data_IF_612446370471
#
_entry.id   IF_612446370471
#
_cell.length_a   1.000
_cell.length_b   1.000
_cell.length_c   1.000
_cell.angle_alpha   90.00
_cell.angle_beta   90.00
_cell.angle_gamma   90.00
#
_symmetry.space_group_name_H-M   'P 1'
#
loop_
_entity.id
_entity.type
_entity.pdbx_description
1 polymer ?
#
# COMPACT_ATOMS: atom_id res chain seq x y z
N UNK A 1 17.65 9.66 -20.22
CA UNK A 1 18.08 8.32 -20.55
C UNK A 1 18.48 7.86 -18.68
N UNK A 2 19.48 8.33 -18.32
CA UNK A 2 19.98 7.88 -16.71
C UNK A 2 18.80 7.46 -15.81
N UNK A 3 17.74 8.62 -15.93
CA UNK A 3 16.71 7.57 -14.78
C UNK A 3 15.94 6.78 -14.80
N UNK A 4 15.61 7.14 -16.27
CA UNK A 4 14.71 5.62 -16.56
C UNK A 4 15.54 4.33 -16.65
N UNK A 5 16.97 4.29 -17.01
CA UNK A 5 17.46 2.95 -16.95
C UNK A 5 18.12 2.59 -15.20
N UNK A 6 17.96 3.71 -14.65
CA UNK A 6 17.88 3.44 -12.99
C UNK A 6 17.02 2.63 -12.72
N UNK A 7 15.98 3.39 -13.05
CA UNK A 7 14.69 2.79 -12.71
C UNK A 7 14.25 1.33 -13.14
N UNK A 8 14.92 0.83 -14.21
CA UNK A 8 14.36 -0.32 -14.98
C UNK A 8 15.64 -1.26 -14.13
N UNK A 9 16.68 -0.77 -13.58
CA UNK A 9 17.48 -1.76 -13.52
C UNK A 9 17.60 -1.99 -11.78
N UNK A 10 17.10 -0.95 -11.38
CA UNK A 10 16.39 -1.32 -9.89
C UNK A 10 15.42 -2.29 -9.74
N UNK A 11 14.44 -1.93 -10.42
CA UNK A 11 12.68 -2.94 -10.53
C UNK A 11 13.40 -4.43 -11.14
N UNK A 12 14.82 -4.44 -11.70
CA UNK A 12 14.56 -5.40 -12.00
C UNK A 12 15.62 -6.43 -11.26
N UNK A 13 16.51 -5.92 -10.10
CA UNK A 13 17.27 -6.60 -9.83
C UNK A 13 16.28 -7.07 -8.16
N UNK A 14 15.16 -5.77 -7.78
CA UNK A 14 14.03 -6.61 -6.96
C UNK A 14 13.39 -7.66 -7.46
N UNK A 15 12.82 -7.57 -8.45
CA UNK A 15 12.10 -8.42 -9.21
C UNK A 15 13.00 -10.00 -9.46
N UNK A 16 14.27 -9.99 -9.93
CA UNK A 16 15.15 -11.72 -9.63
C UNK A 16 15.57 -11.46 -8.32
N UNK A 17 15.57 -10.80 -7.39
CA UNK A 17 15.74 -11.21 -5.82
C UNK A 17 14.60 -11.91 -5.37
N UNK A 18 13.49 -11.57 -5.27
CA UNK A 18 12.36 -11.60 -5.29
C UNK A 18 11.90 -12.86 -5.61
N UNK A 19 12.10 -13.36 -6.98
CA UNK A 19 11.97 -14.69 -7.58
C UNK A 19 12.91 -15.42 -6.57
N UNK A 20 14.04 -15.79 -6.76
CA UNK A 20 15.44 -16.23 -5.93
C UNK A 20 14.60 -16.68 -4.62
N UNK A 21 14.08 -15.49 -3.82
CA UNK A 21 13.73 -16.24 -2.39
C UNK A 21 12.55 -16.73 -2.54
N UNK A 22 11.66 -16.76 -3.58
CA UNK A 22 10.23 -17.89 -3.59
C UNK A 22 10.67 -19.02 -3.90
N UNK A 23 11.42 -19.44 -4.76
CA UNK A 23 12.27 -20.47 -5.32
C UNK A 23 12.72 -20.91 -4.12
N UNK A 24 13.78 -20.14 -3.33
CA UNK A 24 14.30 -20.74 -1.73
C UNK A 24 13.11 -21.41 -1.27
N UNK A 25 12.21 -20.66 -1.13
CA UNK A 25 10.90 -20.70 0.09
C UNK A 25 10.25 -21.91 -0.45
N UNK A 26 9.79 -22.18 -1.64
CA UNK A 26 8.97 -22.89 -2.53
C UNK A 26 9.27 -23.90 -2.56
N UNK A 27 10.36 -24.26 -3.14
CA UNK A 27 11.14 -25.23 -4.08
C UNK A 27 12.63 -25.80 -3.05
N UNK A 28 13.34 -24.71 -2.92
CA UNK A 28 14.71 -25.22 -2.05
C UNK A 28 13.86 -26.03 -0.39
N UNK A 29 12.96 -25.39 -0.25
CA UNK A 29 13.04 -25.75 1.62
C UNK A 29 13.63 -25.29 2.28
N UNK A 30 14.13 -24.31 2.23
CA UNK A 30 15.16 -23.45 3.25
C UNK A 30 14.74 -22.78 4.19
N UNK A 31 13.17 -22.74 4.37
CA UNK A 31 12.54 -21.36 5.07
C UNK A 31 11.95 -22.49 6.07
N UNK A 32 13.13 -22.87 7.27
CA UNK A 32 12.75 -22.94 8.09
C UNK A 32 11.91 -22.64 9.23
N UNK A 33 11.17 -23.32 10.54
CA UNK A 33 10.52 -21.86 11.23
C UNK A 33 11.03 -21.01 11.86
N UNK A 34 12.46 -21.45 12.31
CA UNK A 34 13.67 -20.11 12.63
C UNK A 34 13.21 -18.91 11.25
N UNK A 35 13.98 -19.45 10.44
CA UNK A 35 13.76 -18.22 9.39
C UNK A 35 12.66 -17.89 9.24
N UNK A 36 11.25 -18.43 8.61
CA UNK A 36 10.30 -17.93 8.80
C UNK A 36 9.95 -17.23 10.11
N UNK A 37 10.13 -17.18 11.35
CA UNK A 37 9.94 -16.57 12.31
C UNK A 37 11.03 -14.66 12.16
N UNK A 38 12.38 -15.19 11.56
CA UNK A 38 13.46 -13.72 11.59
C UNK A 38 12.73 -13.20 10.22
N UNK A 39 12.14 -13.80 9.07
CA UNK A 39 11.41 -13.15 8.25
C UNK A 39 10.04 -12.17 9.00
N UNK A 40 9.52 -12.93 9.67
CA UNK A 40 8.01 -12.43 9.98
C UNK A 40 8.53 -11.26 10.48
N UNK A 41 9.23 -10.91 11.34
CA UNK A 41 9.96 -10.02 12.50
C UNK A 41 10.45 -9.13 11.60
N UNK A 42 10.96 -9.33 10.59
CA UNK A 42 11.77 -8.17 9.53
C UNK A 42 10.90 -7.68 8.79
N UNK A 43 9.40 -7.87 8.32
CA UNK A 43 8.44 -7.36 7.64
C UNK A 43 7.74 -6.41 9.18
N UNK A 44 7.63 -7.30 10.05
CA UNK A 44 6.65 -6.07 11.08
C UNK A 44 7.90 -4.69 11.40
N UNK A 45 9.35 -5.12 11.52
CA UNK A 45 10.40 -4.18 11.82
C UNK A 45 10.11 -3.03 10.42
N UNK A 46 10.06 -3.35 9.14
CA UNK A 46 10.06 -2.59 8.09
C UNK A 46 9.24 -2.00 8.08
N UNK A 47 7.43 -2.17 8.54
CA UNK A 47 6.35 -1.69 8.67
C UNK A 47 6.47 -0.83 10.11
N UNK A 48 6.63 -0.81 10.95
CA UNK A 48 7.06 -0.06 12.38
C UNK A 48 8.25 1.05 11.26
N UNK A 49 8.79 0.72 10.60
CA UNK A 49 9.46 2.02 10.08
C UNK A 49 8.94 3.09 9.36
N UNK A 50 8.26 2.32 8.51
CA UNK A 50 7.02 3.15 7.04
C UNK A 50 5.95 3.88 7.91
N UNK A 51 5.85 3.55 9.46
CA UNK A 51 4.88 4.06 10.18
C UNK A 51 5.61 5.45 10.76
N UNK A 52 5.88 5.34 11.24
CA UNK A 52 7.25 6.28 12.09
C UNK A 52 7.54 7.36 10.40
N UNK A 53 7.53 7.20 9.38
CA UNK A 53 7.58 7.71 8.05
C UNK A 53 6.06 8.62 7.72
N UNK A 54 5.24 7.84 7.75
CA UNK A 54 3.93 8.38 7.68
C UNK A 54 3.86 9.49 9.22
N UNK A 55 4.07 9.47 10.56
CA UNK A 55 4.32 10.27 11.51
C UNK A 55 5.03 11.37 11.08
N UNK A 56 6.43 11.67 10.47
CA UNK A 56 7.03 12.63 10.20
C UNK A 56 5.93 13.63 9.36
N UNK A 57 5.25 12.62 8.48
CA UNK A 57 4.45 13.35 6.85
C UNK A 57 3.76 14.12 8.06
N UNK A 58 2.25 13.70 9.20
CA UNK A 58 1.53 14.16 9.58
C UNK A 58 2.15 15.02 10.67
N UNK A 59 2.89 15.09 10.98
CA UNK A 59 3.49 16.43 11.75
C UNK A 59 3.78 17.25 11.18
N UNK A 60 4.18 17.03 9.98
CA UNK A 60 4.13 18.20 9.12
C UNK A 60 3.11 19.16 8.56
N UNK A 61 1.89 18.32 8.20
CA UNK A 61 1.09 18.84 8.31
C UNK A 61 -0.19 19.39 9.78
N UNK A 62 0.39 19.05 11.04
CA UNK A 62 -0.39 19.52 11.79
C UNK A 62 0.83 20.51 12.56
N UNK A 63 1.83 20.22 11.91
CA UNK A 63 2.75 21.54 12.69
C UNK A 63 1.70 23.05 11.53
N UNK A 64 1.70 22.63 10.54
CA UNK A 64 1.17 24.02 9.87
C UNK A 64 -0.29 24.04 10.04
N UNK A 65 -0.95 23.22 9.92
CA UNK A 65 -2.04 23.34 10.02
C UNK A 65 -2.66 23.99 11.58
N UNK A 66 -1.97 23.38 12.68
CA UNK A 66 -2.59 23.71 14.18
C UNK A 66 -2.09 25.38 14.20
N UNK A 67 -0.98 25.89 13.77
CA UNK A 67 -0.44 27.38 13.95
C UNK A 67 -0.02 27.80 12.50
N UNK A 68 -1.04 28.27 11.82
CA UNK A 68 -0.85 28.79 10.53
C UNK A 68 -0.06 29.96 10.52
N UNK A 69 0.78 30.26 9.49
CA UNK A 69 1.84 31.25 9.66
C UNK A 69 0.61 32.67 9.02
N UNK A 70 1.40 34.20 9.24
CA UNK A 70 0.97 34.85 8.61
C UNK A 70 0.87 35.31 7.45
N UNK A 71 1.35 34.41 6.93
CA UNK A 71 1.56 34.42 5.00
C UNK A 71 0.36 33.85 5.23
N UNK A 72 0.16 32.79 5.02
CA UNK A 72 -1.34 31.95 4.93
C UNK A 72 -2.17 32.88 5.50
N UNK A 73 -2.63 33.89 5.87
CA UNK A 73 -3.72 34.55 6.54
C UNK A 73 -4.10 34.10 7.62
N UNK A 74 -3.04 33.53 8.39
CA UNK A 74 -3.51 32.92 9.97
C UNK A 74 -4.93 32.07 9.82
N UNK A 75 -4.75 31.49 9.24
CA UNK A 75 -6.06 30.40 8.88
C UNK A 75 -5.64 29.15 8.48
N UNK A 76 -6.26 27.74 8.13
CA UNK A 76 -6.26 26.98 7.80
C UNK A 76 -7.67 26.27 7.31
N UNK A 77 -7.67 25.95 5.82
CA UNK A 77 -7.14 26.27 4.87
C UNK A 77 -6.83 27.48 4.71
N UNK A 78 -5.81 28.13 3.78
CA UNK A 78 -5.22 29.42 3.18
C UNK A 78 -6.68 29.98 2.57
N UNK A 79 -6.64 31.17 2.36
CA UNK A 79 -8.04 31.83 2.11
C UNK A 79 -7.25 32.06 0.59
N UNK A 80 -8.53 31.00 -1.13
CA UNK A 80 -8.27 30.63 -1.54
C UNK A 80 -7.90 29.08 -2.34
N UNK A 81 -7.67 28.58 -1.20
CA UNK A 81 -7.61 27.27 -1.25
C UNK A 81 -8.76 26.61 -0.84
N UNK A 82 -9.43 25.98 -2.09
CA UNK A 82 -10.81 24.86 -2.21
C UNK A 82 -10.81 23.85 -1.52
N UNK A 83 -10.53 22.99 -0.75
CA UNK A 83 -10.60 21.59 -0.02
C UNK A 83 -11.53 21.00 -0.47
N UNK A 84 -11.25 19.43 -1.28
CA UNK A 84 -11.90 18.56 -1.78
C UNK A 84 -12.93 18.09 -0.48
N UNK A 85 -14.14 17.65 -0.94
CA UNK A 85 -14.61 17.23 0.08
C UNK A 85 -15.31 15.90 0.15
N UNK A 86 -14.84 16.23 1.56
CA UNK A 86 -14.60 14.33 2.40
C UNK A 86 -15.71 13.42 1.78
N UNK A 87 -16.84 13.63 1.82
CA UNK A 87 -17.95 12.57 1.34
C UNK A 87 -18.28 12.35 0.34
N UNK A 88 -17.27 12.73 -0.82
CA UNK A 88 -17.69 12.49 -2.43
C UNK A 88 -16.19 11.35 -2.21
N UNK A 89 -15.33 11.42 -3.13
CA UNK A 89 -14.46 10.85 -3.55
C UNK A 89 -13.74 10.07 -2.55
N UNK A 90 -13.24 10.61 -1.27
CA UNK A 90 -12.33 10.36 -0.44
C UNK A 90 -13.43 9.20 0.49
N UNK A 91 -14.33 9.85 1.10
CA UNK A 91 -15.19 8.35 1.31
C UNK A 91 -15.46 7.15 0.56
N UNK A 92 -15.66 7.16 -0.96
CA UNK A 92 -15.77 6.09 -1.28
C UNK A 92 -14.30 5.56 -1.36
N UNK A 93 -13.41 6.11 -1.59
CA UNK A 93 -11.64 5.64 -1.18
C UNK A 93 -11.65 4.53 -0.04
N UNK A 94 -12.09 5.34 1.36
CA UNK A 94 -12.32 4.78 2.57
C UNK A 94 -12.88 3.52 2.61
N UNK A 95 -14.01 3.37 1.91
CA UNK A 95 -15.00 2.40 2.05
C UNK A 95 -13.84 0.90 0.71
N UNK A 96 -13.78 1.52 -0.36
CA UNK A 96 -13.03 0.43 -1.13
C UNK A 96 -11.91 -0.10 -0.47
N UNK A 97 -10.92 0.65 0.34
CA UNK A 97 -9.91 0.33 1.41
C UNK A 97 -10.21 -0.70 2.53
N UNK A 98 -11.47 -0.62 2.95
CA UNK A 98 -12.25 -1.35 4.09
C UNK A 98 -12.69 -2.53 3.73
N UNK A 99 -13.27 -2.39 2.63
CA UNK A 99 -13.82 -3.49 1.78
C UNK A 99 -13.00 -4.56 1.22
N UNK A 100 -11.88 -4.20 -0.02
CA UNK A 100 -10.65 -4.67 0.40
C UNK A 100 -9.96 -5.20 1.11
N UNK A 101 -9.41 -5.12 2.38
CA UNK A 101 -8.56 -5.63 3.61
C UNK A 101 -9.68 -6.16 3.97
N UNK A 102 -11.33 -6.46 4.19
CA UNK A 102 -12.42 -7.57 4.73
C UNK A 102 -12.03 -9.17 3.51
N UNK A 103 -12.08 -8.20 2.22
CA UNK A 103 -12.13 -9.46 1.66
C UNK A 103 -11.00 -10.33 0.77
N UNK A 104 -9.29 -9.82 1.17
CA UNK A 104 -8.16 -9.80 2.12
C UNK A 104 -8.41 -11.28 3.25
N UNK A 105 -8.76 -10.83 4.37
CA UNK A 105 -9.16 -11.49 5.60
C UNK A 105 -9.98 -12.61 4.91
N UNK A 106 -10.95 -12.50 4.07
CA UNK A 106 -11.78 -13.79 4.05
C UNK A 106 -11.08 -14.97 3.01
N UNK A 107 -10.12 -14.18 2.47
CA UNK A 107 -9.26 -15.29 0.99
C UNK A 107 -8.18 -15.81 2.06
N UNK A 108 -7.46 -15.02 3.06
CA UNK A 108 -6.82 -15.60 4.24
C UNK A 108 -7.56 -16.97 5.30
N UNK A 109 -8.19 -16.82 5.34
CA UNK A 109 -9.08 -18.02 6.09
C UNK A 109 -9.56 -18.50 5.11
N UNK A 110 -9.85 -18.62 3.49
CA UNK A 110 -9.97 -19.93 2.80
C UNK A 110 -8.70 -20.26 2.46
N UNK A 111 -7.83 -19.78 2.17
CA UNK A 111 -6.52 -20.78 2.07
C UNK A 111 -6.47 -21.58 3.26
N UNK A 112 -6.04 -21.28 4.56
CA UNK A 112 -6.20 -22.06 5.95
C UNK A 112 -7.09 -23.36 6.06
N UNK A 113 -8.14 -22.77 5.61
CA UNK A 113 -9.48 -23.99 5.29
C UNK A 113 -9.39 -24.50 4.12
N UNK A 114 -8.28 -24.75 3.52
CA UNK A 114 -7.77 -25.35 2.52
C UNK A 114 -8.98 -25.17 0.49
N UNK A 115 -9.87 -24.03 0.88
CA UNK A 115 -10.73 -23.48 0.17
C UNK A 115 -9.93 -22.94 -1.09
N UNK A 116 -9.21 -23.30 -2.16
CA UNK A 116 -8.71 -22.57 -3.22
C UNK A 116 -8.85 -21.61 -3.82
N UNK A 117 -11.00 -22.42 -4.11
CA UNK A 117 -11.33 -21.41 -4.96
C UNK A 117 -12.13 -20.26 -4.25
N UNK A 118 -12.45 -20.21 -3.29
CA UNK A 118 -12.95 -18.89 -1.80
C UNK A 118 -11.30 -18.20 -1.62
N UNK A 119 -10.45 -18.59 -1.92
CA UNK A 119 -9.32 -17.69 -1.78
C UNK A 119 -9.01 -17.09 -3.23
N UNK A 120 -8.95 -17.64 -4.14
CA UNK A 120 -8.77 -16.91 -5.54
C UNK A 120 -10.07 -15.92 -5.75
N UNK A 121 -11.26 -16.45 -4.82
CA UNK A 121 -12.51 -14.92 -5.44
C UNK A 121 -11.90 -13.55 -4.43
N UNK A 122 -11.71 -14.48 -2.89
CA UNK A 122 -11.07 -13.04 -2.20
C UNK A 122 -10.03 -11.83 -3.08
N UNK A 123 -9.02 -13.06 -3.28
CA UNK A 123 -7.96 -12.16 -4.04
C UNK A 123 -8.31 -11.34 -5.14
N UNK A 124 -9.20 -11.80 -5.96
CA UNK A 124 -9.63 -11.19 -7.05
C UNK A 124 -10.34 -9.95 -7.01
N UNK A 125 -11.56 -10.23 -5.62
CA UNK A 125 -12.27 -8.88 -5.79
C UNK A 125 -10.93 -8.10 -4.73
N UNK A 126 -9.79 -8.18 -4.08
CA UNK A 126 -9.05 -7.41 -3.26
C UNK A 126 -8.20 -6.50 -4.35
N UNK A 127 -8.02 -7.08 -5.40
CA UNK A 127 -7.16 -6.38 -6.18
C UNK A 127 -8.29 -5.81 -7.05
N UNK A 128 -9.18 -5.90 -7.63
CA UNK A 128 -10.32 -5.00 -8.24
C UNK A 128 -10.55 -3.93 -7.56
N UNK A 129 -10.86 -4.11 -5.82
CA UNK A 129 -11.02 -2.63 -5.22
C UNK A 129 -9.78 -1.89 -5.05
N UNK A 130 -8.50 -2.13 -4.55
CA UNK A 130 -7.32 -1.47 -4.80
C UNK A 130 -7.03 -1.10 -5.93
N UNK A 131 -7.21 -1.52 -7.46
CA UNK A 131 -7.04 -0.76 -8.76
C UNK A 131 -8.06 0.32 -9.32
N UNK A 132 -9.26 0.20 -8.45
CA UNK A 132 -10.45 0.85 -8.57
C UNK A 132 -9.83 2.33 -7.55
N UNK A 133 -9.53 1.97 -6.19
CA UNK A 133 -8.77 3.27 -5.71
C UNK A 133 -8.22 3.73 -5.95
N UNK A 134 -6.93 2.97 -6.84
CA UNK A 134 -5.43 3.91 -7.31
C UNK A 134 -6.51 4.83 -8.41
N UNK A 135 -7.26 4.22 -9.39
CA UNK A 135 -7.78 4.77 -10.77
C UNK A 135 -8.90 6.32 -10.07
N UNK A 136 -9.65 6.43 -8.60
CA UNK A 136 -10.37 7.26 -7.98
C UNK A 136 -9.33 8.52 -8.01
N UNK A 137 -8.13 7.87 -7.01
CA UNK A 137 -7.09 8.36 -6.18
C UNK A 137 -6.52 9.69 -7.72
N UNK A 138 -6.20 8.76 -8.72
CA UNK A 138 -5.88 9.76 -9.58
C UNK A 138 -6.65 10.78 -10.29
N UNK A 139 -7.81 10.21 -10.14
CA UNK A 139 -9.41 11.49 -10.91
C UNK A 139 -9.23 12.33 -9.89
N UNK A 140 -9.17 12.41 -8.78
CA UNK A 140 -9.25 13.30 -7.56
C UNK A 140 -8.04 13.86 -7.72
N UNK A 141 -6.65 13.70 -8.34
CA UNK A 141 -5.29 14.70 -8.55
C UNK A 141 -5.36 15.13 -9.78
N UNK A 142 -6.33 14.95 -10.75
CA UNK A 142 -6.80 15.42 -12.20
C UNK A 142 -7.57 17.12 -11.90
N UNK A 143 -8.82 16.87 -10.62
CA UNK A 143 -9.80 17.39 -10.67
C UNK A 143 -9.16 18.20 -9.30
N UNK A 144 -8.73 18.34 -8.41
CA UNK A 144 -8.46 19.24 -7.48
C UNK A 144 -8.01 20.62 -8.44
N UNK A 145 -8.75 21.50 -7.21
CA UNK A 145 -8.58 22.91 -7.48
C UNK A 145 -7.04 23.86 -7.06
N UNK A 146 -6.56 22.66 -6.25
CA UNK A 146 -5.00 23.14 -6.05
C UNK A 146 -3.93 21.85 -6.37
N UNK A 147 -2.68 22.51 -6.58
CA UNK A 147 -1.76 22.05 -6.65
C UNK A 147 -0.62 21.50 -5.95
N UNK A 148 0.42 20.86 -5.72
CA UNK A 148 1.61 20.41 -4.92
C UNK A 148 2.61 22.26 -4.75
N UNK A 149 2.87 22.92 -5.20
CA UNK A 149 2.97 24.43 -5.41
C UNK A 149 2.18 25.38 -4.43
N UNK A 150 1.00 24.84 -3.99
CA UNK A 150 -0.11 26.14 -3.72
C UNK A 150 0.20 26.10 -2.26
N UNK A 151 1.59 26.02 -1.83
CA UNK A 151 1.99 26.39 -0.26
C UNK A 151 1.66 25.22 0.64
N UNK A 152 1.87 25.44 1.87
CA UNK A 152 2.09 24.40 2.90
C UNK A 152 0.90 23.25 2.51
N UNK A 153 -0.50 23.88 2.16
CA UNK A 153 -1.47 23.07 2.10
C UNK A 153 -1.22 22.12 0.89
N UNK A 154 -0.86 22.62 -0.14
CA UNK A 154 -0.78 21.83 -1.26
C UNK A 154 0.25 20.81 -1.05
N UNK A 155 1.30 21.29 -0.31
CA UNK A 155 2.75 20.21 -0.29
C UNK A 155 2.21 19.24 0.71
N UNK A 156 1.67 19.58 1.92
CA UNK A 156 1.60 18.42 2.46
C UNK A 156 0.05 17.06 2.22
N UNK A 157 -0.98 18.51 1.86
CA UNK A 157 -1.78 17.55 0.80
C UNK A 157 -1.07 16.36 -0.19
N UNK A 158 -0.43 17.06 -1.12
CA UNK A 158 0.25 15.82 -1.96
C UNK A 158 1.28 14.57 -1.77
N UNK A 159 1.76 15.51 -1.05
CA UNK A 159 3.14 14.64 -0.22
C UNK A 159 1.97 13.37 0.82
N UNK A 160 1.53 13.88 1.50
CA UNK A 160 0.76 12.92 2.26
C UNK A 160 -0.01 11.26 1.54
N UNK A 161 -0.81 11.69 0.68
CA UNK A 161 -2.01 11.07 -0.14
C UNK A 161 -1.04 10.73 -1.60
N UNK A 162 0.10 11.17 -1.76
CA UNK A 162 0.63 10.48 -3.00
C UNK A 162 1.96 9.58 -2.27
N UNK A 163 2.23 9.66 -1.02
CA UNK A 163 3.27 8.72 -0.93
C UNK A 163 2.45 7.50 -0.22
N UNK A 164 1.19 7.97 0.23
CA UNK A 164 0.03 6.93 0.78
C UNK A 164 -0.10 6.16 -0.65
N UNK A 165 -0.45 7.04 -1.89
CA UNK A 165 -0.49 6.27 -3.06
C UNK A 165 0.25 5.31 -3.34
N UNK A 166 1.61 5.43 -3.50
CA UNK A 166 2.64 4.73 -4.00
C UNK A 166 2.73 3.25 -3.11
N UNK A 167 2.66 3.34 -1.31
CA UNK A 167 2.12 2.20 -0.91
C UNK A 167 1.23 1.56 -1.44
N UNK A 168 0.13 2.07 -1.97
CA UNK A 168 -1.05 1.58 -2.17
C UNK A 168 -0.52 0.63 -3.57
N UNK A 169 0.16 1.17 -4.48
CA UNK A 169 0.69 0.52 -5.96
C UNK A 169 1.39 -0.54 -5.20
N UNK A 170 2.22 -0.17 -4.84
CA UNK A 170 3.41 -1.58 -3.93
C UNK A 170 2.72 -2.72 -3.22
N UNK A 171 1.46 -2.14 -2.38
CA UNK A 171 0.85 -3.48 -2.19
C UNK A 171 0.07 -4.01 -2.93
N UNK A 172 -0.96 -3.58 -3.87
CA UNK A 172 -1.54 -4.21 -5.03
C UNK A 172 -0.87 -5.28 -5.81
N UNK A 173 0.59 -4.65 -6.28
CA UNK A 173 1.86 -5.43 -6.69
C UNK A 173 2.34 -6.72 -5.77
N UNK A 174 2.45 -6.68 -4.44
CA UNK A 174 2.92 -7.44 -3.75
C UNK A 174 1.32 -8.65 -3.62
N UNK A 175 0.59 -7.90 -3.93
CA UNK A 175 -1.17 -8.73 -3.38
C UNK A 175 -0.77 -9.15 -4.85
N UNK A 176 -0.41 -8.67 -5.62
CA UNK A 176 -0.84 -9.50 -7.12
C UNK A 176 0.56 -10.73 -7.43
N UNK A 177 1.43 -10.94 -7.00
CA UNK A 177 2.74 -11.86 -6.78
C UNK A 177 2.13 -12.66 -6.04
N UNK A 178 1.55 -12.71 -4.72
CA UNK A 178 0.83 -13.68 -4.05
C UNK A 178 -0.11 -14.74 -4.57
N UNK A 179 -1.10 -13.67 -5.52
CA UNK A 179 -2.13 -14.37 -5.98
C UNK A 179 -1.38 -15.41 -7.53
N UNK A 180 -0.10 -14.69 -7.83
CA UNK A 180 0.47 -15.57 -8.93
C UNK A 180 0.89 -16.83 -8.21
N UNK A 181 1.34 -16.55 -6.87
CA UNK A 181 2.10 -18.08 -6.52
C UNK A 181 1.40 -18.81 -5.72
N UNK A 182 -0.32 -18.47 -5.56
CA UNK A 182 -1.18 -19.21 -5.16
C UNK A 182 -1.95 -20.05 -6.89
N UNK A 183 -1.91 -19.17 -7.98
CA UNK A 183 -2.44 -20.05 -8.92
C UNK A 183 -1.68 -21.23 -9.25
N UNK A 184 0.13 -20.74 -9.10
CA UNK A 184 0.98 -21.08 -9.11
C UNK A 184 1.28 -22.92 -8.05
N UNK A 185 0.10 -22.75 -7.42
CA UNK A 185 0.35 -24.24 -6.29
C UNK A 185 1.50 -23.73 -5.09
N UNK A 186 2.29 -22.40 -5.46
CA UNK A 186 3.46 -22.45 -4.25
C UNK A 186 3.03 -22.24 -2.63
N UNK A 187 1.87 -22.00 -2.14
CA UNK A 187 1.50 -21.69 -0.98
C UNK A 187 0.59 -22.62 -0.73
N UNK A 188 1.22 -22.91 0.50
CA UNK A 188 -0.27 -24.26 1.37
C UNK A 188 -1.04 -23.68 2.30
N UNK A 189 -1.74 -24.74 3.27
CA UNK A 189 -3.00 -24.34 4.09
C UNK A 189 -1.30 -23.43 5.68
N UNK A 190 -0.07 -24.16 5.86
CA UNK A 190 0.66 -23.85 6.43
C UNK A 190 1.86 -23.28 6.46
N UNK A 191 1.76 -22.97 5.51
CA UNK A 191 3.20 -21.85 5.08
C UNK A 191 3.49 -21.44 3.70
N UNK A 192 2.74 -20.43 4.52
CA UNK A 192 2.10 -19.31 3.16
C UNK A 192 2.60 -17.43 3.56
N UNK A 193 3.80 -17.54 4.56
CA UNK A 193 4.44 -16.49 4.94
C UNK A 193 4.33 -14.93 3.85
N UNK A 194 4.88 -15.62 2.87
CA UNK A 194 4.99 -14.31 1.04
C UNK A 194 3.44 -13.80 1.18
N UNK A 195 1.94 -14.57 1.35
CA UNK A 195 0.87 -13.92 1.90
C UNK A 195 0.59 -13.49 3.09
N UNK A 196 1.12 -13.96 4.06
CA UNK A 196 0.82 -12.97 5.44
C UNK A 196 2.07 -11.77 5.02
N UNK A 197 2.94 -11.44 4.57
CA UNK A 197 3.44 -10.26 4.70
C UNK A 197 2.80 -9.16 4.03
N UNK A 198 2.67 -9.80 2.54
CA UNK A 198 1.26 -9.34 1.68
C UNK A 198 0.26 -8.66 1.82
N UNK A 199 -0.45 -9.36 2.95
CA UNK A 199 -1.79 -8.82 3.89
C UNK A 199 -1.48 -7.71 5.37
N UNK A 200 -0.34 -8.31 5.67
CA UNK A 200 -0.07 -7.22 6.81
C UNK A 200 0.33 -5.90 6.17
N UNK A 201 1.22 -5.76 5.11
CA UNK A 201 1.60 -4.43 4.64
C UNK A 201 -0.11 -4.20 3.69
N UNK A 202 -0.90 -4.88 3.83
CA UNK A 202 -2.16 -4.22 2.73
C UNK A 202 -3.15 -3.78 4.17
N UNK A 203 -3.12 -4.14 5.19
CA UNK A 203 -4.02 -3.53 6.58
C UNK A 203 -2.68 -2.37 7.02
N UNK A 204 -1.66 -2.12 6.43
CA UNK A 204 -0.82 -0.93 7.00
C UNK A 204 -1.22 -0.01 5.75
N UNK A 205 -2.00 -0.03 4.81
CA UNK A 205 -2.06 0.66 3.75
C UNK A 205 -3.36 1.32 3.93
N UNK A 206 -4.18 0.90 4.29
CA UNK A 206 -5.81 0.76 4.57
C UNK A 206 -5.73 1.67 6.04
#
# INVERSE_FOLDING_TARGET
YGVALGFISVVGVISLWFRDVSAEGALGGYHTFDVQRSLNIGVVLFIVSEIFFFVSIFWAYFHSALSPTVELGSQWPAPGVEPLNAFEIPLLNTILLLTSASSLTYAHHALINGSRKSCLIGFVVTLALAVTFTGFQALEYIEAPFTISDGAFGSTFFFSTGFHGIHVIIGTLFLTVALARIISYQLTDHHHLGFEAAALYWHFVD
#
